data_IF_311826940854
#
_entry.id   IF_311826940854
#
_cell.length_a   1.000
_cell.length_b   1.000
_cell.length_c   1.000
_cell.angle_alpha   90.00
_cell.angle_beta   90.00
_cell.angle_gamma   90.00
#
_symmetry.space_group_name_H-M   'P 1'
#
loop_
_entity.id
_entity.type
_entity.pdbx_description
1 polymer ?
#
# COMPACT_ATOMS: atom_id res chain seq x y z
N UNK A 1 -12.47 1.85 -16.57
CA UNK A 1 -12.04 2.50 -15.81
C UNK A 1 -10.76 2.09 -15.05
N UNK A 2 -9.79 3.16 -14.50
CA UNK A 2 -8.57 3.08 -13.75
C UNK A 2 -9.23 3.08 -12.23
N UNK A 3 -8.82 2.02 -11.41
CA UNK A 3 -8.75 2.18 -10.39
C UNK A 3 -7.92 3.04 -9.60
N UNK A 4 -8.22 3.84 -8.70
CA UNK A 4 -7.79 5.17 -8.32
C UNK A 4 -7.50 5.11 -7.05
N UNK A 5 -7.77 4.12 -6.06
CA UNK A 5 -7.80 4.00 -4.56
C UNK A 5 -7.36 2.34 -4.38
N UNK A 6 -6.76 2.16 -3.51
CA UNK A 6 -5.99 1.23 -2.59
C UNK A 6 -6.81 1.14 -1.22
N UNK A 7 -6.92 -0.37 -0.63
CA UNK A 7 -7.84 -0.03 0.15
C UNK A 7 -7.19 -1.40 1.52
N UNK A 8 -6.67 -1.11 2.30
CA UNK A 8 -6.09 -2.58 3.66
C UNK A 8 -7.29 -2.49 4.44
N UNK A 9 -7.82 -4.12 4.17
CA UNK A 9 -8.66 -4.82 5.13
C UNK A 9 -7.68 -5.02 6.13
N UNK A 10 -8.31 -5.75 7.99
CA UNK A 10 -7.46 -6.37 8.09
C UNK A 10 -8.22 -6.68 9.58
N UNK A 11 -9.33 -8.31 9.29
CA UNK A 11 -10.06 -8.76 9.98
C UNK A 11 -10.00 -9.70 10.65
N UNK A 12 -9.99 -9.86 11.89
CA UNK A 12 -10.30 -10.83 12.82
C UNK A 12 -11.97 -11.96 13.33
N UNK A 13 -11.74 -12.63 13.02
CA UNK A 13 -13.29 -12.99 13.44
C UNK A 13 -12.80 -13.84 14.74
N UNK A 14 -14.28 -14.11 15.20
CA UNK A 14 -14.35 -14.71 16.64
C UNK A 14 -14.51 -16.14 16.42
N UNK A 15 -14.77 -16.83 17.37
CA UNK A 15 -14.51 -18.43 17.96
C UNK A 15 -15.95 -18.78 17.04
N UNK A 16 -16.78 -18.08 16.87
CA UNK A 16 -18.18 -18.28 16.53
C UNK A 16 -18.56 -18.50 14.68
N UNK A 17 -17.45 -17.48 14.25
CA UNK A 17 -17.89 -17.32 13.11
C UNK A 17 -18.56 -17.97 12.02
N UNK A 18 -17.72 -19.23 11.76
CA UNK A 18 -17.93 -20.55 10.69
C UNK A 18 -19.69 -21.28 11.47
N UNK A 19 -19.88 -20.89 12.58
CA UNK A 19 -20.89 -21.94 12.60
C UNK A 19 -22.13 -20.65 12.75
N UNK A 20 -22.31 -19.74 12.55
CA UNK A 20 -23.08 -18.67 12.50
C UNK A 20 -23.25 -18.07 11.64
N UNK A 21 -22.43 -18.20 10.47
CA UNK A 21 -22.09 -17.77 9.04
C UNK A 21 -21.92 -16.24 9.21
N UNK A 22 -20.79 -15.86 10.23
CA UNK A 22 -21.08 -14.55 10.11
C UNK A 22 -19.46 -14.02 8.66
N UNK A 23 -19.69 -12.90 8.31
CA UNK A 23 -19.31 -12.44 7.14
C UNK A 23 -19.12 -10.85 7.25
N UNK A 24 -18.39 -10.23 6.21
CA UNK A 24 -18.51 -9.05 6.01
C UNK A 24 -18.20 -8.75 4.50
N UNK A 25 -18.84 -7.80 4.00
CA UNK A 25 -18.96 -7.28 2.64
C UNK A 25 -18.83 -5.64 2.54
N UNK A 26 -18.54 -5.55 1.51
CA UNK A 26 -18.47 -4.31 0.98
C UNK A 26 -19.13 -3.93 -0.79
N UNK A 27 -19.98 -3.00 -0.60
CA UNK A 27 -20.73 -2.28 -1.95
C UNK A 27 -20.30 -1.23 -2.09
N UNK A 28 -20.63 -0.67 -3.38
CA UNK A 28 -20.48 0.44 -3.92
C UNK A 28 -22.21 0.68 -3.89
N UNK A 29 -22.56 2.56 -4.25
CA UNK A 29 -23.41 2.79 -3.87
C UNK A 29 -24.29 2.54 -5.11
N UNK A 30 -24.36 1.77 -5.93
CA UNK A 30 -25.08 0.58 -7.07
C UNK A 30 -25.20 -0.59 -6.23
N UNK A 31 -24.72 -1.52 -5.34
CA UNK A 31 -25.05 -2.33 -4.34
C UNK A 31 -24.43 -3.33 -5.37
N UNK A 32 -23.13 -3.01 -6.33
CA UNK A 32 -22.22 -3.90 -6.59
C UNK A 32 -21.30 -4.37 -5.34
N UNK A 33 -21.58 -5.41 -5.22
CA UNK A 33 -20.27 -6.35 -4.34
C UNK A 33 -18.84 -6.58 -4.67
N UNK A 34 -18.36 -5.47 -3.76
CA UNK A 34 -16.69 -5.64 -4.39
C UNK A 34 -15.98 -6.65 -3.08
N UNK A 35 -16.39 -6.51 -2.07
CA UNK A 35 -15.80 -8.14 -1.41
C UNK A 35 -16.93 -8.59 -1.02
N UNK A 36 -16.84 -10.03 -0.59
CA UNK A 36 -17.26 -10.78 0.25
C UNK A 36 -16.41 -12.01 1.18
N UNK A 37 -16.33 -11.98 2.46
CA UNK A 37 -15.54 -12.55 2.91
C UNK A 37 -16.45 -13.52 4.28
N UNK A 38 -16.51 -14.86 4.00
CA UNK A 38 -16.91 -15.56 4.95
C UNK A 38 -16.10 -16.59 5.64
N UNK A 39 -15.49 -16.39 6.69
CA UNK A 39 -14.53 -17.48 7.53
C UNK A 39 -15.52 -18.43 7.60
N UNK A 40 -14.36 -19.81 7.09
CA UNK A 40 -14.39 -21.15 7.02
C UNK A 40 -13.70 -21.52 8.12
N UNK A 41 -12.63 -21.45 9.24
CA UNK A 41 -12.22 -21.26 9.97
C UNK A 41 -12.54 -20.87 11.66
N UNK A 42 -12.60 -21.07 12.43
CA UNK A 42 -12.53 -20.78 13.93
C UNK A 42 -11.59 -19.56 13.80
N UNK A 43 -11.56 -18.20 14.30
CA UNK A 43 -10.58 -17.25 14.68
C UNK A 43 -9.82 -16.83 13.24
N UNK A 44 -10.46 -16.78 12.24
CA UNK A 44 -9.82 -16.99 10.63
C UNK A 44 -9.47 -15.40 10.71
N UNK A 45 -8.21 -14.84 10.35
CA UNK A 45 -7.76 -13.52 9.96
C UNK A 45 -7.24 -13.12 8.39
N UNK A 46 -7.76 -12.34 8.09
CA UNK A 46 -7.49 -11.56 7.10
C UNK A 46 -6.86 -10.65 7.07
N UNK A 47 -5.56 -10.57 6.17
CA UNK A 47 -5.09 -8.71 5.94
C UNK A 47 -5.17 -8.68 4.66
N UNK A 48 -5.50 -8.22 3.62
CA UNK A 48 -5.55 -8.08 2.08
C UNK A 48 -5.71 -6.07 2.09
N UNK A 49 -5.30 -6.09 0.77
CA UNK A 49 -5.26 -4.82 0.10
C UNK A 49 -5.64 -4.81 -1.09
N UNK A 50 -6.97 -4.10 -1.41
CA UNK A 50 -7.64 -4.40 -3.06
C UNK A 50 -7.62 -3.06 -3.47
N UNK A 51 -7.32 -3.00 -4.57
CA UNK A 51 -7.69 -1.94 -5.83
C UNK A 51 -8.88 -1.35 -6.00
N UNK A 52 -9.74 -0.38 -5.79
CA UNK A 52 -11.51 0.00 -5.78
C UNK A 52 -11.32 1.57 -6.77
N UNK A 53 -12.31 1.89 -6.60
CA UNK A 53 -12.36 3.37 -7.68
C UNK A 53 -13.02 4.00 -6.14
N UNK A 54 -12.24 5.50 -6.29
CA UNK A 54 -12.68 6.35 -5.11
C UNK A 54 -14.42 6.92 -5.23
N UNK A 55 -14.78 6.62 -4.46
CA UNK A 55 -15.98 7.15 -4.33
C UNK A 55 -16.80 6.48 -2.48
N UNK A 56 -18.32 6.70 -2.45
CA UNK A 56 -19.08 5.81 -1.08
C UNK A 56 -19.08 4.51 -0.95
N UNK A 57 -18.74 3.70 -0.04
CA UNK A 57 -18.94 2.61 -0.08
C UNK A 57 -19.57 1.74 1.11
N UNK A 58 -20.05 0.79 1.58
CA UNK A 58 -21.51 0.69 2.35
C UNK A 58 -20.10 -0.83 2.83
N UNK A 59 -20.18 -1.03 4.31
CA UNK A 59 -19.60 -1.81 4.70
C UNK A 59 -20.00 -2.66 5.28
N UNK A 60 -20.70 -3.78 5.86
CA UNK A 60 -21.84 -4.73 6.29
C UNK A 60 -20.68 -5.63 6.98
N UNK A 61 -20.96 -5.84 8.21
CA UNK A 61 -20.82 -7.05 9.00
C UNK A 61 -21.90 -7.43 9.26
N UNK A 62 -22.20 -8.81 9.29
CA UNK A 62 -23.16 -9.76 9.44
C UNK A 62 -23.01 -11.29 10.49
N UNK A 63 -23.55 -10.91 11.38
CA UNK A 63 -23.73 -12.03 12.37
C UNK A 63 -25.54 -12.51 12.50
N UNK A 64 -25.41 -14.53 12.06
CA UNK A 64 -26.67 -14.71 12.05
C UNK A 64 -27.24 -14.93 13.46
N UNK A 65 -26.56 -15.13 15.14
CA UNK A 65 -26.96 -15.07 16.51
C UNK A 65 -26.98 -14.02 16.76
N UNK A 66 -26.61 -12.78 15.79
CA UNK A 66 -26.94 -11.69 16.73
C UNK A 66 -26.53 -11.04 18.35
N UNK A 67 -25.02 -11.89 18.48
CA UNK A 67 -24.99 -11.39 20.18
C UNK A 67 -23.49 -10.67 19.87
N UNK A 68 -23.02 -10.30 18.21
CA UNK A 68 -22.12 -9.64 17.70
C UNK A 68 -20.94 -10.70 17.67
N UNK A 69 -19.90 -10.08 17.04
CA UNK A 69 -18.66 -10.76 17.07
C UNK A 69 -17.47 -10.64 18.16
N UNK A 70 -18.32 -11.85 19.52
CA UNK A 70 -18.01 -12.07 20.68
C UNK A 70 -17.29 -13.48 21.12
N UNK A 71 -16.30 -13.43 21.35
CA UNK A 71 -15.29 -14.45 21.50
C UNK A 71 -14.30 -14.31 23.17
N UNK A 72 -13.77 -15.12 23.49
CA UNK A 72 -12.61 -14.80 24.67
C UNK A 72 -11.19 -14.03 23.40
N UNK A 73 -11.61 -14.47 22.51
CA UNK A 73 -10.37 -13.67 22.23
C UNK A 73 -11.15 -11.99 21.12
N UNK A 74 -10.96 -11.26 21.16
CA UNK A 74 -11.42 -10.47 20.79
C UNK A 74 -11.20 -9.95 18.86
N UNK A 75 -12.71 -10.25 18.60
CA UNK A 75 -12.65 -9.64 16.88
C UNK A 75 -12.53 -8.34 16.60
N UNK A 76 -11.88 -8.34 15.51
CA UNK A 76 -11.55 -6.81 15.08
C UNK A 76 -11.74 -7.00 13.45
N UNK A 77 -12.30 -5.78 13.26
CA UNK A 77 -12.39 -5.14 12.05
C UNK A 77 -11.79 -3.72 11.73
N UNK A 78 -10.76 -3.29 10.78
CA UNK A 78 -10.30 -2.08 10.35
C UNK A 78 -9.95 -2.22 8.92
N UNK A 79 -10.30 -0.93 8.60
CA UNK A 79 -10.46 -0.96 7.56
C UNK A 79 -9.47 0.76 7.40
N UNK A 80 -8.57 0.81 6.28
CA UNK A 80 -7.50 1.94 5.58
C UNK A 80 -7.56 2.15 4.52
N UNK A 81 -7.67 3.57 3.67
CA UNK A 81 -7.34 3.99 2.74
C UNK A 81 -5.72 4.31 2.76
N UNK A 82 -4.15 3.42 2.03
CA UNK A 82 -3.41 3.71 1.90
C UNK A 82 -3.13 5.35 1.99
N UNK A 83 -3.48 6.32 1.75
CA UNK A 83 -3.21 7.59 1.48
C UNK A 83 -4.15 8.18 2.77
N UNK A 84 -5.47 8.01 3.22
CA UNK A 84 -5.96 8.76 4.16
C UNK A 84 -5.26 8.32 5.60
N UNK A 85 -5.26 7.10 5.60
CA UNK A 85 -4.86 6.44 7.05
C UNK A 85 -6.02 5.41 7.24
N UNK A 86 -5.97 5.33 8.82
CA UNK A 86 -6.91 4.07 9.20
C UNK A 86 -8.37 5.09 9.19
N UNK A 87 -9.56 4.74 8.51
CA UNK A 87 -11.15 5.11 8.26
C UNK A 87 -12.12 4.23 9.25
N UNK A 88 -11.97 3.09 9.34
CA UNK A 88 -12.63 2.09 10.66
C UNK A 88 -11.67 1.67 11.31
N UNK A 89 -11.96 1.42 12.78
CA UNK A 89 -11.37 0.69 13.46
C UNK A 89 -12.09 0.69 14.62
N UNK A 90 -12.68 -0.59 14.41
CA UNK A 90 -13.24 -1.69 15.31
C UNK A 90 -12.75 -2.45 16.21
N UNK A 91 -11.65 -1.64 16.94
CA UNK A 91 -11.28 -2.75 17.85
C UNK A 91 -11.57 -2.84 19.28
N UNK A 92 -12.26 -4.06 20.02
CA UNK A 92 -12.77 -4.78 19.37
C UNK A 92 -13.97 -4.23 18.55
N UNK A 93 -14.74 -5.53 18.04
CA UNK A 93 -15.95 -5.35 17.47
C UNK A 93 -17.07 -5.29 18.76
N UNK A 94 -17.89 -4.34 18.92
CA UNK A 94 -18.26 -4.71 20.52
C UNK A 94 -20.16 -4.54 20.47
N UNK A 95 -20.70 -5.45 20.70
CA UNK A 95 -22.05 -4.89 20.93
C UNK A 95 -22.80 -5.90 20.25
N UNK A 96 -24.04 -6.03 20.65
CA UNK A 96 -24.81 -7.60 20.16
C UNK A 96 -25.43 -6.68 18.21
N UNK A 97 -25.32 -7.50 17.42
CA UNK A 97 -26.06 -6.70 16.52
C UNK A 97 -26.35 -8.09 15.32
N UNK A 98 -27.19 -7.84 14.51
CA UNK A 98 -27.42 -8.96 13.60
C UNK A 98 -26.88 -8.70 11.97
N UNK A 99 -26.80 -7.14 12.08
CA UNK A 99 -26.47 -6.65 11.13
C UNK A 99 -25.63 -5.09 11.86
N UNK A 100 -24.56 -4.70 11.26
CA UNK A 100 -23.76 -3.44 11.00
C UNK A 100 -23.62 -2.83 10.06
N UNK A 101 -23.83 -1.69 9.56
CA UNK A 101 -23.63 -1.29 8.46
C UNK A 101 -22.95 0.37 8.66
N UNK A 102 -22.04 0.29 8.05
CA UNK A 102 -21.49 2.02 7.74
C UNK A 102 -21.17 2.37 6.36
N UNK A 103 -21.10 3.79 6.29
CA UNK A 103 -20.99 3.90 4.79
C UNK A 103 -19.61 4.84 5.15
N UNK A 104 -18.76 4.45 4.19
CA UNK A 104 -17.43 5.43 4.09
C UNK A 104 -16.90 6.15 3.16
N UNK A 105 -16.36 6.91 2.91
CA UNK A 105 -15.91 8.14 1.58
C UNK A 105 -14.11 7.22 1.57
N UNK A 106 -14.43 6.62 0.06
CA UNK A 106 -12.91 6.30 -0.31
C UNK A 106 -11.87 7.80 -1.03
N UNK A 107 -11.44 8.36 -0.57
CA UNK A 107 -10.59 9.58 -1.36
C UNK A 107 -9.50 8.48 -2.64
N UNK A 108 -9.98 9.23 -4.01
CA UNK A 108 -8.41 8.91 -4.73
C UNK A 108 -7.40 8.52 -4.20
N UNK A 109 -6.52 7.80 -4.38
CA UNK A 109 -5.15 7.66 -3.80
C UNK A 109 -4.56 6.89 -4.71
N UNK A 110 -3.40 7.55 -5.21
CA UNK A 110 -2.65 7.02 -5.98
C UNK A 110 -1.80 5.97 -6.15
N UNK A 111 -1.67 5.09 -7.01
CA UNK A 111 -1.47 3.58 -6.56
C UNK A 111 0.24 3.80 -5.13
N UNK A 112 0.02 2.74 -4.42
CA UNK A 112 1.11 2.89 -3.49
C UNK A 112 2.10 2.36 -4.45
N UNK A 113 3.22 3.22 -4.34
CA UNK A 113 4.22 3.56 -5.26
C UNK A 113 4.71 1.95 -5.52
N UNK A 114 4.71 1.45 -7.56
CA UNK A 114 4.68 0.20 -7.90
C UNK A 114 5.70 -0.87 -6.83
N UNK A 115 5.32 -2.07 -6.33
CA UNK A 115 5.65 -3.33 -5.57
C UNK A 115 6.84 -3.43 -6.47
N UNK A 116 7.33 -3.17 -6.99
CA UNK A 116 8.31 -2.83 -8.07
C UNK A 116 9.65 -2.44 -7.55
N UNK A 117 9.27 -1.17 -7.20
CA UNK A 117 10.52 -0.32 -6.33
C UNK A 117 11.22 -0.45 -5.81
N UNK A 118 12.38 -0.25 -5.37
CA UNK A 118 13.30 -1.13 -4.63
C UNK A 118 14.29 0.54 -4.04
N UNK A 119 14.39 0.84 -3.02
CA UNK A 119 15.30 1.89 -2.45
C UNK A 119 17.17 1.30 -2.97
N UNK A 120 17.29 2.19 -3.28
CA UNK A 120 19.11 1.74 -3.95
C UNK A 120 19.61 3.60 -3.14
N UNK A 121 21.18 3.10 -3.09
CA UNK A 121 21.89 4.02 -2.60
C UNK A 121 23.22 4.52 -3.87
N UNK A 122 23.22 5.19 -4.13
CA UNK A 122 24.25 5.45 -5.32
C UNK A 122 24.98 6.29 -4.33
N UNK A 123 26.73 5.85 -4.36
CA UNK A 123 27.96 6.65 -4.09
C UNK A 123 28.77 6.77 -4.96
N UNK A 124 29.35 7.98 -5.02
CA UNK A 124 30.01 8.55 -6.35
C UNK A 124 31.17 9.27 -5.20
N UNK A 125 32.86 8.92 -5.74
CA UNK A 125 34.01 9.53 -5.53
C UNK A 125 34.51 10.28 -6.50
N UNK A 126 33.88 11.52 -6.30
CA UNK A 126 34.32 12.77 -6.95
C UNK A 126 35.76 13.16 -7.40
N UNK A 127 36.36 13.39 -8.32
CA UNK A 127 37.60 13.59 -8.44
C UNK A 127 38.20 15.33 -8.10
N UNK A 128 39.06 15.27 -9.23
CA UNK A 128 39.36 17.19 -9.02
C UNK A 128 38.57 18.03 -9.13
N UNK A 129 37.35 17.15 -10.65
CA UNK A 129 36.56 18.08 -11.06
C UNK A 129 35.17 17.32 -11.18
N UNK A 130 34.33 17.79 -9.98
CA UNK A 130 33.26 17.84 -9.88
C UNK A 130 32.05 17.62 -10.86
N UNK A 131 32.25 19.14 -11.27
CA UNK A 131 31.13 19.65 -12.29
C UNK A 131 31.02 18.91 -13.22
N UNK A 132 32.17 17.96 -13.90
CA UNK A 132 31.78 16.90 -14.80
C UNK A 132 31.37 15.95 -14.73
N UNK A 133 31.22 15.28 -13.40
CA UNK A 133 30.31 14.26 -13.38
C UNK A 133 29.07 14.34 -13.19
N UNK A 134 28.41 13.09 -13.66
CA UNK A 134 26.85 12.62 -14.10
C UNK A 134 26.64 11.34 -13.73
N UNK A 135 25.49 11.09 -13.61
CA UNK A 135 25.26 9.75 -13.79
C UNK A 135 23.57 9.33 -14.34
N UNK A 136 23.79 8.13 -14.50
CA UNK A 136 21.96 8.21 -14.99
C UNK A 136 21.64 6.37 -14.50
N UNK A 137 20.70 6.09 -14.07
CA UNK A 137 20.18 4.38 -13.67
C UNK A 137 18.89 4.34 -14.92
N UNK A 138 19.00 3.56 -15.88
CA UNK A 138 18.61 3.11 -17.11
C UNK A 138 18.16 1.87 -17.50
N UNK A 139 16.69 1.18 -17.69
CA UNK A 139 16.26 0.27 -18.30
C UNK A 139 16.98 0.05 -19.47
N UNK A 140 16.77 -1.48 -20.05
CA UNK A 140 17.16 -2.50 -21.49
C UNK A 140 16.18 -1.53 -22.03
N UNK A 141 15.41 -0.46 -22.49
CA UNK A 141 14.52 0.50 -22.99
C UNK A 141 14.91 1.82 -23.73
N UNK A 142 15.89 2.16 -22.44
CA UNK A 142 17.16 3.44 -22.40
C UNK A 142 15.87 4.35 -21.41
N UNK A 143 15.07 3.94 -20.90
CA UNK A 143 13.95 4.85 -19.87
C UNK A 143 14.52 4.94 -18.71
N UNK A 144 15.02 5.94 -18.19
CA UNK A 144 16.02 6.88 -17.03
C UNK A 144 15.02 6.62 -15.58
N UNK A 145 15.62 5.99 -14.89
CA UNK A 145 14.61 5.97 -13.93
C UNK A 145 15.03 6.45 -12.79
N UNK A 146 16.41 7.49 -12.70
CA UNK A 146 17.20 7.76 -11.29
C UNK A 146 18.45 8.68 -12.36
N UNK A 147 18.71 10.11 -11.68
CA UNK A 147 19.92 10.64 -12.28
C UNK A 147 20.32 11.52 -11.29
N UNK A 148 21.79 11.81 -11.45
CA UNK A 148 22.11 12.88 -10.89
C UNK A 148 23.48 13.74 -11.46
N UNK A 149 23.56 15.49 -11.19
CA UNK A 149 24.68 15.78 -11.92
C UNK A 149 24.74 17.37 -11.08
N UNK A 150 25.46 17.94 -11.55
CA UNK A 150 25.69 19.13 -10.91
C UNK A 150 26.46 19.35 -9.60
N UNK A 151 27.64 18.72 -9.83
CA UNK A 151 28.41 18.76 -8.33
C UNK A 151 29.25 19.63 -8.11
N UNK A 152 29.33 20.82 -8.81
CA UNK A 152 30.65 21.51 -8.78
C UNK A 152 30.65 22.68 -7.79
N UNK A 153 29.43 22.38 -6.62
CA UNK A 153 29.64 23.15 -5.37
C UNK A 153 30.16 22.35 -4.53
N UNK A 154 30.64 20.48 -4.46
CA UNK A 154 31.04 20.28 -4.05
C UNK A 154 32.51 19.97 -3.96
N UNK A 155 33.42 19.68 -2.86
CA UNK A 155 34.64 19.83 -2.89
C UNK A 155 35.47 18.47 -3.69
N UNK A 156 36.30 18.87 -3.78
CA UNK A 156 37.13 17.81 -4.40
C UNK A 156 37.56 16.59 -3.89
N UNK A 157 37.20 15.71 -4.53
CA UNK A 157 37.51 14.06 -3.80
C UNK A 157 35.81 13.74 -2.98
N UNK A 158 35.14 14.56 -2.86
CA UNK A 158 34.01 14.70 -1.91
C UNK A 158 33.22 13.47 -2.31
N UNK A 159 32.66 12.53 -1.41
CA UNK A 159 31.70 11.20 -1.61
C UNK A 159 30.61 11.86 -1.53
N UNK A 160 29.75 11.22 -2.27
CA UNK A 160 28.13 11.73 -3.14
C UNK A 160 27.85 10.70 -2.61
N UNK A 161 26.54 10.47 -1.42
CA UNK A 161 25.61 9.96 -1.49
C UNK A 161 24.45 10.41 -1.71
N UNK A 162 23.57 8.85 -2.58
CA UNK A 162 22.17 9.43 -2.97
C UNK A 162 21.17 8.62 -3.11
N UNK A 163 20.19 8.73 -1.69
CA UNK A 163 18.77 7.40 -1.86
C UNK A 163 18.56 7.77 -2.88
N UNK A 164 18.04 6.45 -3.83
CA UNK A 164 16.74 6.51 -5.59
C UNK A 164 16.04 5.32 -5.06
N UNK A 165 14.85 5.52 -5.61
CA UNK A 165 13.93 4.67 -5.88
C UNK A 165 14.30 4.19 -7.00
N UNK A 166 13.80 3.28 -7.40
CA UNK A 166 14.46 2.30 -9.30
C UNK A 166 13.66 1.15 -8.99
N UNK A 167 12.80 0.67 -10.31
CA UNK A 167 12.46 -0.40 -10.24
C UNK A 167 13.37 -1.88 -10.18
N UNK A 168 12.70 -2.67 -9.72
CA UNK A 168 13.54 -4.28 -9.77
C UNK A 168 13.76 -4.53 -11.19
N UNK A 169 14.82 -5.41 -11.01
CA UNK A 169 15.16 -5.97 -12.77
C UNK A 169 16.69 -5.82 -12.65
N UNK A 170 16.85 -5.64 -14.08
CA UNK A 170 18.04 -5.64 -14.86
C UNK A 170 18.53 -3.99 -15.06
N UNK A 171 19.08 -2.94 -14.43
CA UNK A 171 19.04 -1.62 -14.86
C UNK A 171 21.00 -1.65 -15.49
N UNK A 172 21.16 -0.50 -15.54
CA UNK A 172 22.24 0.22 -16.37
C UNK A 172 22.75 0.97 -15.66
N UNK A 173 23.67 1.25 -14.71
CA UNK A 173 24.28 2.42 -13.83
C UNK A 173 25.44 2.92 -14.69
N UNK A 174 25.25 3.96 -15.39
CA UNK A 174 25.96 5.08 -16.41
C UNK A 174 26.61 5.85 -15.42
N UNK A 175 27.89 5.96 -15.57
CA UNK A 175 28.66 7.41 -14.88
C UNK A 175 29.24 7.81 -16.30
N UNK A 176 29.11 9.47 -16.33
CA UNK A 176 29.48 10.11 -17.33
C UNK A 176 31.07 11.07 -17.02
N UNK A 177 31.88 11.03 -17.21
CA UNK A 177 32.91 12.52 -17.15
C UNK A 177 32.79 13.50 -18.48
N UNK A 178 32.20 14.72 -18.44
CA UNK A 178 32.08 15.70 -19.78
C UNK A 178 33.57 15.76 -20.63
N UNK A 179 34.77 15.40 -19.81
CA UNK A 179 36.07 15.81 -19.89
C UNK A 179 37.01 14.33 -20.57
N UNK A 180 36.40 13.36 -19.83
CA UNK A 180 37.20 12.56 -19.77
C UNK A 180 38.55 12.13 -20.11
N UNK A 181 39.18 12.59 -18.50
CA UNK A 181 40.84 12.55 -17.88
C UNK A 181 40.72 11.95 -16.40
#
# INVERSE_FOLDING_TARGET
>A
FSQDSWVKFEVQFDFYAPSESNFFMVSDNNGDTYIFFQPTNQYEYLDTVLAVNSGSYTISLRDSFGDGWISNQPAHFKMGNLCQGLIINWDPVLGSFFQRDTTVNIMPCPPPTPPNLVSAKVIINLDQYPSETSWEISDSNGIIHASGAGYGSQPIYAIIEEEVWIPKGSLFFTIKDAYGD
#
